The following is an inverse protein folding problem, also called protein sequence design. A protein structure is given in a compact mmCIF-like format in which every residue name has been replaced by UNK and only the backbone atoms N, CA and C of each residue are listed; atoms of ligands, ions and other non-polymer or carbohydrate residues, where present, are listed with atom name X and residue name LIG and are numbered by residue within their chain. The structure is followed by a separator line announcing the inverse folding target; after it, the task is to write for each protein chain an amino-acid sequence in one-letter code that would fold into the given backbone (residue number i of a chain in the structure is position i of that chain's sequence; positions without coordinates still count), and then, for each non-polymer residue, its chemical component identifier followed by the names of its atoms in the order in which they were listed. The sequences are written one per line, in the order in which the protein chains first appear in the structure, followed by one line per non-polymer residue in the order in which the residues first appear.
data_IF_679563883759
#
_entry.id   IF_679563883759
#
_cell.length_a   1.000
_cell.length_b   1.000
_cell.length_c   1.000
_cell.angle_alpha   90.00
_cell.angle_beta   90.00
_cell.angle_gamma   90.00
#
_symmetry.space_group_name_H-M   'P 1'
#
loop_
_entity.id
_entity.type
_entity.pdbx_description
1 polymer ?
#
# COMPACT_ATOMS: atom_id res chain seq x y z
N UNK A 1 -9.29 14.04 -0.88
CA UNK A 1 -9.49 12.55 -0.80
C UNK A 1 -9.71 12.04 -2.15
N UNK A 2 -10.59 12.61 -2.72
CA UNK A 2 -10.44 11.64 -4.27
C UNK A 2 -9.12 12.14 -5.38
N UNK A 3 -7.83 12.84 -4.69
CA UNK A 3 -6.86 13.45 -5.90
C UNK A 3 -5.76 12.24 -5.09
N UNK A 4 -6.03 11.54 -4.23
CA UNK A 4 -4.97 10.41 -3.58
C UNK A 4 -5.43 9.32 -4.40
N UNK A 5 -6.94 8.91 -4.32
CA UNK A 5 -7.30 7.77 -5.06
C UNK A 5 -6.89 7.71 -6.42
N UNK A 6 -6.83 8.61 -7.27
CA UNK A 6 -6.33 9.26 -9.12
C UNK A 6 -5.24 9.08 -8.96
N UNK A 7 -4.05 9.06 -7.83
CA UNK A 7 -2.91 8.68 -7.68
C UNK A 7 -2.80 7.44 -7.79
N UNK A 8 -3.01 6.78 -6.95
CA UNK A 8 -3.10 5.36 -6.72
C UNK A 8 -3.54 4.22 -8.48
N UNK A 9 -4.85 4.88 -8.65
CA UNK A 9 -4.82 4.39 -10.05
C UNK A 9 -4.29 4.45 -11.35
N UNK A 10 -3.31 6.04 -11.27
CA UNK A 10 -2.57 6.38 -12.13
C UNK A 10 -1.12 5.69 -11.58
N UNK A 11 -0.63 5.38 -10.64
CA UNK A 11 0.57 4.36 -10.23
C UNK A 11 0.54 2.84 -10.38
N UNK A 12 -0.84 2.60 -10.43
CA UNK A 12 -1.05 1.38 -10.33
C UNK A 12 -1.76 0.76 -11.38
N UNK A 13 -1.37 0.94 -12.62
CA UNK A 13 -2.69 0.44 -14.06
C UNK A 13 -3.22 -0.85 -14.32
N UNK A 14 -4.17 -1.03 -14.55
CA UNK A 14 -5.24 -2.30 -14.25
C UNK A 14 -4.62 -3.18 -15.02
N UNK A 15 -3.57 -3.56 -15.56
CA UNK A 15 -2.73 -4.63 -15.87
C UNK A 15 -1.90 -5.23 -14.99
N UNK A 16 -1.19 -4.36 -13.54
CA UNK A 16 -0.83 -4.64 -12.97
C UNK A 16 -1.11 -5.71 -12.55
N UNK A 17 -0.08 -6.91 -12.53
CA UNK A 17 -0.63 -8.78 -12.13
C UNK A 17 -0.18 -8.70 -10.18
N UNK A 18 0.38 -7.75 -9.81
CA UNK A 18 0.84 -7.53 -8.39
C UNK A 18 -0.34 -7.76 -7.40
N UNK A 19 -0.21 -9.10 -6.60
CA UNK A 19 -1.14 -9.49 -5.58
C UNK A 19 -1.30 -8.57 -4.07
N UNK A 20 0.58 -7.96 -4.48
CA UNK A 20 0.43 -6.83 -3.04
C UNK A 20 1.30 -5.75 -3.37
N UNK A 21 1.76 -4.98 -2.40
CA UNK A 21 1.73 -3.66 -2.04
C UNK A 21 2.32 -3.38 -1.27
N UNK A 22 3.57 -2.98 -0.90
CA UNK A 22 4.14 -2.37 0.81
C UNK A 22 4.76 -0.85 0.44
N UNK A 23 4.18 -0.29 1.52
CA UNK A 23 4.83 1.41 1.52
C UNK A 23 5.51 1.19 2.81
N UNK A 24 6.44 1.66 2.46
CA UNK A 24 8.00 1.92 3.62
C UNK A 24 7.89 3.12 4.16
N UNK A 25 7.75 3.45 5.07
CA UNK A 25 7.95 4.72 5.74
C UNK A 25 8.96 4.86 7.29
N UNK A 26 9.69 5.88 6.84
CA UNK A 26 10.99 6.18 7.99
C UNK A 26 10.58 6.98 9.23
N UNK A 27 8.77 7.10 9.43
CA UNK A 27 8.33 8.02 10.39
C UNK A 27 7.38 7.34 10.85
N UNK A 28 6.74 7.61 12.16
CA UNK A 28 5.55 7.02 13.09
C UNK A 28 4.41 8.11 12.44
N UNK A 29 4.65 9.25 11.98
CA UNK A 29 3.83 9.93 11.44
C UNK A 29 3.46 9.68 10.29
N UNK A 30 4.54 9.12 9.62
CA UNK A 30 3.87 8.81 7.92
C UNK A 30 4.18 7.47 7.77
N UNK A 31 4.03 6.61 9.10
CA UNK A 31 3.39 5.24 9.17
C UNK A 31 1.74 5.54 9.04
N UNK A 32 1.66 6.18 10.41
CA UNK A 32 0.23 6.27 11.05
C UNK A 32 -0.88 6.51 10.02
N UNK A 33 -0.24 7.53 8.80
CA UNK A 33 -1.06 8.54 7.44
C UNK A 33 -1.01 7.11 6.26
N UNK A 34 0.03 6.75 6.59
CA UNK A 34 -0.06 5.18 5.64
C UNK A 34 -0.89 3.96 6.00
N UNK A 35 -0.79 3.34 6.84
CA UNK A 35 -2.11 2.64 7.52
C UNK A 35 -3.25 3.11 7.46
N UNK A 36 -3.49 4.53 7.91
CA UNK A 36 -4.91 4.66 7.51
C UNK A 36 -5.15 4.84 6.21
N UNK A 37 -4.08 5.32 5.17
CA UNK A 37 -4.42 5.03 4.11
C UNK A 37 -5.01 3.77 3.40
N UNK A 38 -4.06 2.61 3.82
CA UNK A 38 -4.33 0.92 3.44
C UNK A 38 -5.38 0.36 3.59
N UNK A 39 -5.96 0.91 5.07
CA UNK A 39 -7.38 0.77 5.49
C UNK A 39 -8.21 1.41 4.77
N UNK A 40 -8.74 2.41 4.64
CA UNK A 40 -8.94 3.11 3.66
C UNK A 40 -9.05 2.11 2.34
N UNK A 41 -7.93 2.11 1.30
CA UNK A 41 -8.04 1.24 0.39
C UNK A 41 -8.53 -0.37 0.60
N UNK A 42 -8.72 -0.78 1.42
CA UNK A 42 -9.33 -2.25 1.80
C UNK A 42 -10.43 -2.07 1.66
N UNK A 43 -10.89 -1.12 2.06
CA UNK A 43 -12.59 -1.30 2.10
C UNK A 43 -13.10 -0.76 1.17
N UNK A 44 -11.89 0.20 -0.21
CA UNK A 44 -12.04 -0.18 -1.78
C UNK A 44 -12.20 -1.03 -2.65
N UNK A 45 -12.25 -2.26 -1.85
CA UNK A 45 -12.13 -3.42 -2.66
C UNK A 45 -10.74 -3.75 -3.68
N UNK A 46 -9.73 -2.72 -3.63
CA UNK A 46 -8.43 -3.12 -4.45
C UNK A 46 -8.19 -4.67 -4.88
N UNK A 47 -7.65 -4.97 -6.51
CA UNK A 47 -7.33 -5.80 -6.84
C UNK A 47 -6.28 -6.73 -5.94
N UNK A 48 -5.76 -5.67 -5.34
CA UNK A 48 -4.56 -6.22 -4.58
C UNK A 48 -4.26 -5.48 -3.15
N UNK A 49 -3.69 -6.39 -2.48
CA UNK A 49 -3.51 -5.76 -0.73
C UNK A 49 -2.37 -4.71 -0.75
N UNK A 50 -2.43 -3.45 0.26
CA UNK A 50 -1.49 -2.47 0.55
C UNK A 50 -1.34 -2.77 2.22
N UNK A 51 -0.10 -3.14 2.47
CA UNK A 51 0.19 -2.84 3.99
C UNK A 51 1.60 -1.64 4.42
N UNK A 52 1.24 -1.17 5.37
CA UNK A 52 2.62 -0.41 5.59
C UNK A 52 3.58 -0.60 6.31
N UNK A 53 4.65 -0.45 6.16
CA UNK A 53 6.07 -1.19 7.25
C UNK A 53 6.86 0.18 7.46
N UNK A 54 7.28 -0.12 9.04
CA UNK A 54 8.27 0.71 9.34
C UNK A 54 9.46 0.15 8.76
N UNK A 55 10.03 -0.89 8.74
CA UNK A 55 10.81 -1.90 8.66
C UNK A 55 11.09 -2.47 7.26
N UNK A 56 12.35 -1.82 6.43
CA UNK A 56 12.27 -2.96 5.00
C UNK A 56 12.28 -4.47 5.01
N UNK A 57 13.20 -4.35 5.88
CA UNK A 57 14.05 -5.76 5.59
C UNK A 57 12.17 -6.92 5.69
N UNK A 58 11.37 -6.61 6.91
CA UNK A 58 9.96 -7.12 7.13
C UNK A 58 9.01 -6.97 5.74
N UNK A 59 8.81 -5.46 5.64
CA UNK A 59 7.93 -5.28 3.62
C UNK A 59 8.83 -6.57 2.78
N UNK A 60 10.31 -6.63 2.71
CA UNK A 60 10.43 -7.38 1.60
C UNK A 60 10.12 -9.01 1.58
N UNK A 61 9.89 -9.42 3.08
CA UNK A 61 9.86 -10.63 3.52
C UNK A 61 8.50 -10.60 3.18
N UNK A 62 7.51 -10.20 3.82
CA UNK A 62 5.76 -10.18 3.38
C UNK A 62 5.71 -10.59 1.64
N UNK A 63 6.08 -9.43 1.03
CA UNK A 63 5.88 -9.94 -0.40
C UNK A 63 6.31 -11.25 -1.29
N UNK A 64 7.73 -11.54 -0.76
CA UNK A 64 7.76 -12.39 -0.92
C UNK A 64 6.95 -14.11 -0.62
N UNK A 65 6.10 -14.13 0.46
CA UNK A 65 5.27 -14.84 0.79
C UNK A 65 4.30 -14.48 0.02
N UNK A 66 4.00 -15.88 -0.33
CA UNK A 66 2.85 -16.01 -1.57
C UNK A 66 1.27 -15.82 -0.88
#
# INVERSE_FOLDING_TARGET
MFDLLQMVRAYYPKEATRKKTAIVTSTSLHHAMAQLFCQEAGQLTLTFTLKAFMNRAEATVWLLEE
#
